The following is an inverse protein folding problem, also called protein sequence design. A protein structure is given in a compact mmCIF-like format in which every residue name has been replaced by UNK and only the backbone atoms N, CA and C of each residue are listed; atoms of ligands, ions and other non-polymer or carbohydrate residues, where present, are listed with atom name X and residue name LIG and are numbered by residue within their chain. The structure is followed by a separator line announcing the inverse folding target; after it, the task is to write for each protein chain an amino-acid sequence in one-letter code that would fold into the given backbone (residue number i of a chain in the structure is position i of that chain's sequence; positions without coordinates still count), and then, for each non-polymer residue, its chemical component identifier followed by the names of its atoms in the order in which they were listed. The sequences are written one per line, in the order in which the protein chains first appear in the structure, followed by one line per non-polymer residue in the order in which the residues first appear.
data_IF_607886245714
#
_entry.id   IF_607886245714
#
_cell.length_a   1.000
_cell.length_b   1.000
_cell.length_c   1.000
_cell.angle_alpha   90.00
_cell.angle_beta   90.00
_cell.angle_gamma   90.00
#
_symmetry.space_group_name_H-M   'P 1'
#
loop_
_entity.id
_entity.type
_entity.pdbx_description
1 polymer ?
#
# COMPACT_ATOMS: atom_id res chain seq x y z
N UNK A 1 -27.25 -7.57 7.31
CA UNK A 1 -27.19 -6.31 6.11
C UNK A 1 -26.66 -5.26 6.45
N UNK A 2 -26.43 -4.62 8.11
CA UNK A 2 -25.85 -3.76 8.73
C UNK A 2 -24.08 -4.53 8.74
N UNK A 3 -23.99 -5.71 9.53
CA UNK A 3 -22.66 -5.85 9.58
C UNK A 3 -21.88 -5.21 8.25
N UNK A 4 -22.21 -5.98 7.33
CA UNK A 4 -21.56 -5.95 6.16
C UNK A 4 -21.13 -4.39 5.49
N UNK A 5 -22.79 -3.50 5.33
CA UNK A 5 -22.51 -2.51 5.22
C UNK A 5 -21.47 -1.37 6.21
N UNK A 6 -21.29 -2.11 7.56
CA UNK A 6 -20.34 -1.13 8.46
C UNK A 6 -19.17 -1.83 8.15
N UNK A 7 -18.66 -3.14 7.85
CA UNK A 7 -16.89 -3.79 7.04
C UNK A 7 -16.45 -2.80 5.78
N UNK A 8 -17.30 -2.55 4.80
CA UNK A 8 -17.57 -1.80 3.71
C UNK A 8 -16.75 -0.28 4.01
N UNK A 9 -17.45 0.06 4.94
CA UNK A 9 -16.91 1.85 5.43
C UNK A 9 -15.94 1.61 6.43
N UNK A 10 -15.93 1.21 7.81
CA UNK A 10 -15.13 1.16 9.02
C UNK A 10 -13.29 0.57 8.58
N UNK A 11 -13.49 -0.49 7.75
CA UNK A 11 -11.99 -1.40 7.60
C UNK A 11 -11.42 -0.55 7.13
N UNK A 12 -11.57 0.08 5.50
CA UNK A 12 -10.56 0.90 5.19
C UNK A 12 -10.76 2.33 5.60
N UNK A 13 -11.56 2.66 6.76
CA UNK A 13 -11.49 4.13 7.18
C UNK A 13 -10.44 3.74 8.31
N UNK A 14 -10.66 2.92 9.00
CA UNK A 14 -9.46 1.88 10.30
C UNK A 14 -8.12 1.97 9.27
N UNK A 15 -8.15 1.40 8.27
CA UNK A 15 -6.48 1.35 7.45
C UNK A 15 -6.20 3.15 7.71
N UNK A 16 -7.36 3.68 7.04
CA UNK A 16 -6.32 4.83 6.61
C UNK A 16 -5.88 5.73 8.01
N UNK A 17 -6.34 5.89 8.95
CA UNK A 17 -6.35 6.15 10.22
C UNK A 17 -5.04 5.89 10.70
N UNK A 18 -4.92 4.43 11.00
CA UNK A 18 -3.58 4.02 11.13
C UNK A 18 -2.03 4.96 10.61
N UNK A 19 -2.18 4.73 8.89
CA UNK A 19 -1.19 5.38 8.51
C UNK A 19 -1.50 7.13 8.35
N UNK A 20 -2.39 7.89 9.04
CA UNK A 20 -2.40 8.82 9.18
C UNK A 20 -1.92 9.26 10.58
N UNK A 21 -1.90 8.25 11.77
CA UNK A 21 -1.39 7.71 13.22
C UNK A 21 0.43 7.88 12.17
N UNK A 22 0.91 6.90 11.74
CA UNK A 22 2.21 7.20 11.37
C UNK A 22 2.44 8.41 10.83
N UNK A 23 2.04 8.95 10.06
CA UNK A 23 2.55 9.96 9.24
C UNK A 23 2.46 11.20 10.59
N UNK A 24 1.61 11.48 11.36
CA UNK A 24 1.84 12.33 12.97
C UNK A 24 2.86 11.69 13.50
N UNK A 25 3.18 10.59 14.20
CA UNK A 25 4.31 10.26 14.86
C UNK A 25 5.66 10.83 13.69
N UNK A 26 5.64 10.01 12.55
CA UNK A 26 6.96 10.89 11.95
C UNK A 26 6.87 12.04 11.82
N UNK A 27 6.35 12.59 11.79
CA UNK A 27 6.26 14.90 12.05
C UNK A 27 6.35 14.86 13.77
N UNK A 28 6.36 14.15 14.57
CA UNK A 28 6.18 14.56 16.08
C UNK A 28 7.48 14.02 16.45
N UNK A 29 8.15 12.64 16.04
CA UNK A 29 9.56 12.48 16.27
C UNK A 29 10.73 12.95 14.88
N UNK A 30 10.20 13.40 13.56
CA UNK A 30 10.86 13.99 12.81
C UNK A 30 11.61 15.22 13.21
N UNK A 31 10.76 15.84 14.31
CA UNK A 31 11.39 17.33 14.50
C UNK A 31 12.78 17.07 15.37
N UNK A 32 13.06 15.70 15.95
CA UNK A 32 13.94 15.31 16.91
C UNK A 32 15.14 15.22 16.26
N UNK A 33 14.84 13.81 15.50
CA UNK A 33 15.74 13.32 14.48
C UNK A 33 15.88 13.85 12.88
N UNK A 34 15.43 14.88 12.47
CA UNK A 34 15.92 15.40 11.29
C UNK A 34 17.53 15.78 11.51
N UNK A 35 17.66 16.14 12.53
CA UNK A 35 18.86 16.84 13.04
C UNK A 35 20.21 15.39 12.32
N UNK A 36 19.50 14.02 12.88
CA UNK A 36 20.31 13.16 12.91
C UNK A 36 20.60 12.22 11.58
N UNK A 37 19.32 12.15 11.07
CA UNK A 37 19.01 10.84 9.96
C UNK A 37 18.47 11.38 8.58
N UNK A 38 18.63 13.09 8.42
CA UNK A 38 18.31 13.94 7.00
C UNK A 38 17.08 14.34 6.98
N UNK A 39 16.70 15.17 6.18
CA UNK A 39 15.47 15.89 6.43
C UNK A 39 14.52 15.50 5.58
N UNK A 40 15.11 14.91 4.08
CA UNK A 40 14.72 14.38 3.00
C UNK A 40 14.33 13.40 3.56
N UNK A 41 14.54 11.88 4.18
CA UNK A 41 14.12 10.77 4.36
C UNK A 41 12.95 10.90 5.11
N UNK A 42 12.87 11.61 6.25
CA UNK A 42 11.65 11.95 7.31
C UNK A 42 10.73 12.82 6.01
N UNK A 43 10.71 13.43 5.47
CA UNK A 43 9.53 14.12 4.29
C UNK A 43 9.02 13.36 3.60
N UNK A 44 9.66 12.34 2.97
CA UNK A 44 9.67 10.91 2.14
C UNK A 44 8.70 10.01 2.64
N UNK A 45 9.27 9.41 3.87
CA UNK A 45 8.21 8.50 4.81
C UNK A 45 6.67 9.85 4.91
N UNK A 46 7.00 10.68 5.62
CA UNK A 46 5.66 11.22 5.90
C UNK A 46 4.62 11.31 4.61
N UNK A 47 5.23 11.95 3.45
CA UNK A 47 4.25 11.77 2.22
C UNK A 47 3.93 10.48 2.09
N UNK A 48 4.19 9.74 2.05
CA UNK A 48 4.02 8.28 1.68
C UNK A 48 2.89 7.57 2.34
N UNK A 49 3.44 7.50 4.11
CA UNK A 49 1.94 7.47 4.53
C UNK A 49 0.78 8.20 4.79
N UNK A 50 1.07 9.89 4.33
CA UNK A 50 0.20 10.48 4.12
C UNK A 50 -1.01 9.56 2.93
N UNK A 51 -0.32 9.79 1.55
CA UNK A 51 -1.07 8.99 0.55
C UNK A 51 -1.48 7.84 0.63
N UNK A 52 -1.00 6.99 1.74
CA UNK A 52 -1.61 5.48 2.24
C UNK A 52 -2.63 6.29 2.66
N UNK A 53 -2.79 7.06 3.31
CA UNK A 53 -3.81 7.16 4.70
C UNK A 53 -5.31 7.62 3.65
N UNK A 54 -5.02 8.50 2.30
CA UNK A 54 -5.70 8.98 1.71
C UNK A 54 -6.27 7.95 0.76
N UNK A 55 -5.34 7.23 -0.07
CA UNK A 55 -5.73 5.71 -0.76
C UNK A 55 -6.71 4.68 0.63
N UNK A 56 -6.37 4.70 1.41
CA UNK A 56 -7.24 3.33 2.34
C UNK A 56 -8.65 4.24 2.55
N UNK A 57 -8.67 5.50 2.84
CA UNK A 57 -9.90 6.35 3.16
C UNK A 57 -11.11 6.33 2.09
N UNK A 58 -10.24 6.77 1.09
CA UNK A 58 -10.93 6.46 0.27
C UNK A 58 -12.08 5.91 -0.54
N UNK A 59 -11.84 4.42 -0.24
CA UNK A 59 -12.54 2.94 -0.50
C UNK A 59 -13.52 3.39 -0.65
N UNK A 60 -14.46 3.90 1.05
CA UNK A 60 -16.15 4.06 0.96
C UNK A 60 -16.43 4.55 -0.26
N UNK A 61 -15.40 5.86 -0.89
CA UNK A 61 -16.16 6.68 -1.71
C UNK A 61 -16.50 5.79 -3.10
N UNK A 62 -15.83 4.39 -3.27
CA UNK A 62 -16.17 4.13 -4.71
C UNK A 62 -17.80 2.95 -4.43
N UNK A 63 -17.94 2.51 -3.13
CA UNK A 63 -19.22 2.21 -2.98
C UNK A 63 -20.58 3.03 -2.56
N UNK A 64 -20.28 4.38 -2.49
CA UNK A 64 -21.40 5.04 -1.78
C UNK A 64 -21.67 6.32 -2.61
N UNK A 65 -20.52 6.69 -3.72
CA UNK A 65 -21.16 7.48 -4.92
C UNK A 65 -22.27 6.76 -5.97
N UNK A 66 -22.50 6.01 -6.03
CA UNK A 66 -23.70 5.46 -6.62
C UNK A 66 -23.32 4.11 -7.61
N UNK A 67 -24.47 4.04 -8.54
CA UNK A 67 -24.37 2.52 -9.46
C UNK A 67 -22.99 3.06 -10.27
N UNK A 68 -23.16 2.17 -11.67
CA UNK A 68 -22.28 2.08 -12.47
C UNK A 68 -22.61 3.71 -13.27
N UNK A 69 -21.23 4.46 -13.83
CA UNK A 69 -19.69 4.21 -13.62
C UNK A 69 -18.93 4.42 -12.55
N UNK A 70 -20.22 4.93 -11.25
CA UNK A 70 -18.69 5.33 -10.81
C UNK A 70 -18.37 4.38 -9.99
N UNK A 71 -18.62 3.17 -9.45
CA UNK A 71 -17.53 2.60 -8.50
C UNK A 71 -16.33 2.15 -9.59
N UNK A 72 -16.30 2.02 -10.64
CA UNK A 72 -15.74 1.69 -12.13
C UNK A 72 -14.32 2.63 -11.70
N UNK A 73 -14.35 4.43 -12.07
CA UNK A 73 -13.57 5.41 -11.89
C UNK A 73 -13.15 5.57 -10.80
N UNK A 74 -14.06 5.29 -9.76
CA UNK A 74 -12.94 5.80 -8.35
C UNK A 74 -11.71 4.85 -8.26
N UNK A 75 -12.67 3.22 -8.36
CA UNK A 75 -11.52 1.84 -8.51
C UNK A 75 -9.98 2.75 -9.59
N UNK A 76 -10.37 2.70 -10.98
CA UNK A 76 -9.62 3.35 -12.01
C UNK A 76 -8.49 3.92 -10.79
N UNK A 77 -8.73 5.73 -10.77
CA UNK A 77 -8.20 6.27 -9.94
C UNK A 77 -7.32 5.79 -8.85
N UNK A 78 -7.74 5.20 -8.00
CA UNK A 78 -7.19 4.84 -6.66
C UNK A 78 -5.99 3.88 -6.77
N UNK A 79 -6.33 2.81 -7.81
CA UNK A 79 -5.22 1.80 -8.66
C UNK A 79 -4.40 2.73 -8.69
N UNK A 80 -4.83 3.38 -10.05
CA UNK A 80 -3.77 4.61 -10.57
C UNK A 80 -2.78 5.04 -9.68
N UNK A 81 -3.35 5.96 -8.80
CA UNK A 81 -2.56 6.58 -7.29
C UNK A 81 -1.76 5.02 -7.21
N UNK A 82 -1.90 3.89 -6.55
CA UNK A 82 -1.71 3.10 -5.88
C UNK A 82 -0.13 2.52 -6.63
N UNK A 83 -0.43 2.29 -7.73
CA UNK A 83 0.34 1.88 -9.24
C UNK A 83 1.76 2.92 -9.71
N UNK A 84 0.88 4.13 -9.96
CA UNK A 84 1.57 4.97 -10.98
C UNK A 84 2.45 5.81 -9.68
N UNK A 85 1.86 5.69 -8.34
CA UNK A 85 2.66 6.88 -7.48
C UNK A 85 3.26 6.36 -6.39
N UNK A 86 2.32 5.53 -5.75
CA UNK A 86 2.49 5.37 -4.43
C UNK A 86 3.65 3.91 -4.42
N UNK A 87 3.20 2.82 -4.82
CA UNK A 87 4.46 1.94 -4.88
C UNK A 87 5.98 2.36 -5.45
N UNK A 88 5.92 3.07 -6.69
CA UNK A 88 7.30 3.13 -7.40
C UNK A 88 7.94 4.52 -6.27
N UNK A 89 6.90 4.93 -5.51
CA UNK A 89 7.61 6.35 -4.64
C UNK A 89 8.08 5.78 -3.27
N UNK A 90 7.57 4.44 -2.88
CA UNK A 90 8.43 3.29 -2.07
C UNK A 90 9.32 2.60 -2.39
N UNK A 91 9.22 2.15 -3.46
CA UNK A 91 10.74 1.35 -3.89
C UNK A 91 11.91 2.78 -3.97
N UNK A 92 11.65 3.69 -4.42
CA UNK A 92 12.22 5.15 -5.18
C UNK A 92 12.94 4.99 -3.43
N UNK A 93 11.86 4.87 -2.30
CA UNK A 93 12.44 5.52 -1.57
C UNK A 93 13.07 5.29 -0.46
N UNK A 94 12.97 3.35 -0.23
CA UNK A 94 13.44 2.55 -0.09
C UNK A 94 15.11 2.19 -0.78
N UNK A 95 15.56 2.38 -1.73
CA UNK A 95 16.57 2.72 -2.69
C UNK A 95 17.03 3.76 -2.30
N UNK A 96 17.07 5.09 -2.26
CA UNK A 96 17.57 6.06 -1.49
C UNK A 96 18.17 5.51 -0.45
N UNK A 97 16.93 5.31 0.63
CA UNK A 97 17.54 4.26 1.40
C UNK A 97 18.85 3.66 1.37
N UNK A 98 19.11 2.41 0.77
CA UNK A 98 20.07 1.53 0.28
C UNK A 98 21.38 2.03 -0.53
N UNK A 99 21.08 3.00 -0.63
CA UNK A 99 22.61 4.32 -1.58
C UNK A 99 23.05 4.10 -0.09
N UNK A 100 24.29 3.55 -0.19
CA UNK A 100 25.73 4.05 0.84
C UNK A 100 25.69 5.24 0.79
N UNK A 101 26.20 6.06 -0.57
CA UNK A 101 27.34 6.84 -1.13
C UNK A 101 26.64 7.80 -1.95
N UNK A 102 25.68 7.95 -2.90
CA UNK A 102 25.19 8.77 -3.81
C UNK A 102 23.67 8.85 -4.24
N UNK A 103 23.47 10.09 -4.79
CA UNK A 103 22.11 10.18 -5.77
C UNK A 103 21.53 8.54 -5.86
N UNK A 104 20.37 8.41 -6.16
CA UNK A 104 19.71 7.33 -6.72
C UNK A 104 20.08 7.48 -8.46
N UNK A 105 20.49 6.48 -9.18
CA UNK A 105 20.78 6.66 -10.63
C UNK A 105 19.69 7.47 -11.52
N UNK A 106 19.24 7.99 -12.26
CA UNK A 106 18.25 8.82 -12.47
C UNK A 106 17.65 7.80 -13.20
N UNK A 107 18.18 6.72 -13.74
CA UNK A 107 17.69 5.47 -14.97
C UNK A 107 16.44 4.78 -13.67
N UNK A 108 16.91 4.74 -12.80
CA UNK A 108 16.45 3.28 -12.02
C UNK A 108 15.04 4.55 -11.43
N UNK A 109 15.01 5.77 -10.84
CA UNK A 109 13.97 6.37 -10.52
C UNK A 109 12.80 6.37 -11.83
N UNK A 110 13.37 7.10 -13.05
CA UNK A 110 12.48 7.24 -14.04
C UNK A 110 11.95 5.52 -14.65
N UNK A 111 12.60 4.52 -14.71
CA UNK A 111 12.41 3.03 -14.74
C UNK A 111 11.21 2.92 -13.95
N UNK A 112 11.19 3.03 -12.63
CA UNK A 112 10.48 2.74 -11.17
C UNK A 112 8.77 3.01 -11.71
N UNK A 113 8.74 4.60 -11.89
CA UNK A 113 7.92 5.38 -12.32
C UNK A 113 7.05 5.23 -13.58
N UNK A 114 8.24 4.85 -14.48
CA UNK A 114 7.55 4.44 -15.87
C UNK A 114 6.57 3.05 -16.54
N UNK A 115 7.56 2.58 -15.17
CA UNK A 115 6.65 0.76 -15.20
C UNK A 115 5.45 0.77 -14.29
N UNK A 116 5.51 1.55 -13.27
CA UNK A 116 4.04 1.91 -12.86
C UNK A 116 2.98 2.38 -13.32
N UNK A 117 3.43 3.22 -14.20
CA UNK A 117 2.85 4.30 -15.56
C UNK A 117 2.45 3.36 -16.22
N UNK A 118 2.68 2.61 -16.68
CA UNK A 118 2.45 1.69 -17.89
C UNK A 118 1.21 0.59 -16.75
N UNK A 119 1.87 -0.17 -15.86
CA UNK A 119 0.92 -1.11 -15.52
C UNK A 119 -0.24 -0.73 -15.49
N UNK A 120 -0.32 0.70 -14.26
CA UNK A 120 -1.41 1.26 -14.26
C UNK A 120 -2.71 1.52 -15.40
N UNK A 121 -1.93 2.24 -16.26
CA UNK A 121 -2.74 2.17 -17.74
C UNK A 121 -3.46 0.80 -18.15
N UNK A 122 -2.38 -0.16 -18.48
CA UNK A 122 -3.12 -1.62 -18.78
C UNK A 122 -4.12 -1.79 -17.72
N UNK A 123 -3.96 -2.07 -16.39
CA UNK A 123 -5.15 -2.13 -15.55
C UNK A 123 -6.54 -1.09 -15.84
N UNK A 124 -6.12 0.05 -16.38
CA UNK A 124 -7.49 0.91 -16.36
C UNK A 124 -8.23 0.71 -17.81
N UNK A 125 -6.88 0.28 -18.67
CA UNK A 125 -8.03 -0.49 -19.93
C UNK A 125 -8.61 -1.57 -19.64
N UNK A 126 -8.01 -2.13 -19.18
CA UNK A 126 -8.86 -3.92 -18.85
C UNK A 126 -9.98 -3.35 -18.01
N UNK A 127 -10.12 -2.62 -16.92
CA UNK A 127 -11.14 -2.32 -16.14
C UNK A 127 -11.95 -1.44 -17.02
N UNK A 128 -12.10 -0.70 -17.58
CA UNK A 128 -12.49 -0.12 -18.46
C UNK A 128 -13.90 -1.22 -19.52
N UNK A 129 -12.91 -1.80 -20.20
CA UNK A 129 -12.85 -2.76 -20.94
C UNK A 129 -14.23 -4.37 -20.38
N UNK A 130 -13.81 -4.69 -19.40
CA UNK A 130 -13.99 -5.21 -18.34
C UNK A 130 -15.53 -5.41 -17.18
N UNK A 131 -15.12 -4.38 -17.12
CA UNK A 131 -16.60 -3.79 -16.05
C UNK A 131 -17.93 -2.65 -16.93
N UNK A 132 -19.09 -3.46 -17.12
CA UNK A 132 -20.18 -2.84 -17.31
C UNK A 132 -21.34 -2.70 -16.61
N UNK A 133 -21.31 -2.85 -15.72
CA UNK A 133 -22.80 -2.88 -14.58
C UNK A 133 -21.83 -2.40 -12.81
N UNK A 134 -22.59 -2.65 -12.23
CA UNK A 134 -22.44 -2.55 -10.68
C UNK A 134 -23.35 -3.39 -10.36
N UNK A 135 -23.70 -4.13 -9.28
CA UNK A 135 -24.11 -4.97 -8.08
C UNK A 135 -24.39 -4.02 -6.85
N UNK A 136 -25.35 -4.22 -5.68
CA UNK A 136 -25.68 -3.81 -4.99
C UNK A 136 -25.41 -4.82 -4.08
N UNK A 137 -24.09 -4.38 -2.78
CA UNK A 137 -23.36 -5.30 -1.79
C UNK A 137 -23.62 -4.98 -0.76
N UNK A 138 -24.49 -3.87 -0.27
CA UNK A 138 -25.42 -3.59 0.76
C UNK A 138 -26.44 -2.66 0.89
N UNK A 139 -27.32 -2.97 1.78
CA UNK A 139 -28.28 -1.71 1.93
C UNK A 139 -28.76 -2.06 3.44
N UNK A 140 -28.34 -0.39 3.68
CA UNK A 140 -28.63 0.34 5.44
C UNK A 140 -29.42 1.57 5.44
N UNK A 141 -30.60 1.87 5.78
CA UNK A 141 -31.63 3.00 5.61
C UNK A 141 -31.68 3.56 4.74
N UNK A 142 -31.75 2.95 3.88
CA UNK A 142 -32.04 3.63 2.44
C UNK A 142 -30.88 4.23 1.49
N UNK A 143 -29.52 3.67 2.26
CA UNK A 143 -27.97 4.26 1.31
C UNK A 143 -27.74 2.71 1.08
N UNK A 144 -27.28 2.50 -0.29
CA UNK A 144 -27.12 1.32 -1.10
C UNK A 144 -25.65 1.65 -1.03
N UNK A 145 -25.11 0.37 -1.04
CA UNK A 145 -23.55 0.24 -1.42
C UNK A 145 -23.41 -0.28 -2.60
N UNK A 146 -22.28 -0.03 -3.63
CA UNK A 146 -22.18 -0.78 -5.34
C UNK A 146 -21.03 -1.04 -5.26
N UNK A 147 -21.03 -2.00 -5.96
CA UNK A 147 -19.60 -2.78 -6.41
C UNK A 147 -19.43 -3.05 -7.91
N UNK A 148 -18.26 -2.90 -8.25
CA UNK A 148 -17.80 -2.94 -9.87
C UNK A 148 -18.18 -4.64 -9.88
N UNK A 149 -19.32 -4.66 -11.23
CA UNK A 149 -19.17 -6.38 -11.79
C UNK A 149 -18.36 -6.74 -13.06
N UNK A 150 -17.52 -7.37 -13.68
CA UNK A 150 -16.80 -7.62 -14.10
C UNK A 150 -17.77 -8.52 -15.41
N UNK A 151 -18.15 -8.48 -16.29
CA UNK A 151 -18.81 -8.96 -17.32
C UNK A 151 -19.87 -9.54 -17.09
N UNK A 152 -20.65 -8.97 -16.74
CA UNK A 152 -22.39 -8.75 -16.70
C UNK A 152 -23.33 -9.47 -17.51
N UNK A 153 -22.69 -8.78 -18.93
CA UNK A 153 -23.40 -8.69 -20.24
C UNK A 153 -22.80 -10.37 -20.98
N UNK A 154 -21.98 -10.47 -20.12
CA UNK A 154 -21.44 -12.25 -21.01
C UNK A 154 -20.34 -13.31 -20.49
N UNK A 155 -20.26 -14.62 -20.90
CA UNK A 155 -19.21 -15.19 -20.05
C UNK A 155 -17.61 -14.50 -19.85
N UNK A 156 -17.12 -14.99 -18.66
CA UNK A 156 -15.93 -14.08 -17.91
C UNK A 156 -14.99 -14.63 -18.85
N UNK A 157 -13.79 -13.49 -19.29
CA UNK A 157 -12.43 -13.49 -19.92
C UNK A 157 -11.33 -13.87 -19.23
N UNK A 158 -10.90 -15.17 -19.15
CA UNK A 158 -10.07 -15.43 -18.44
C UNK A 158 -8.96 -14.96 -18.47
N UNK A 159 -8.31 -14.12 -19.82
CA UNK A 159 -7.37 -13.59 -20.56
C UNK A 159 -6.99 -11.89 -19.94
N UNK A 160 -8.12 -11.39 -19.49
CA UNK A 160 -8.45 -9.81 -18.67
C UNK A 160 -8.03 -10.14 -17.65
N UNK A 161 -8.96 -11.36 -17.18
CA UNK A 161 -8.73 -11.51 -15.69
C UNK A 161 -7.23 -11.63 -15.47
N UNK A 162 -6.27 -12.76 -16.31
CA UNK A 162 -4.98 -12.74 -15.90
C UNK A 162 -4.32 -11.33 -16.40
N UNK A 163 -4.05 -10.51 -17.28
CA UNK A 163 -3.40 -9.27 -17.69
C UNK A 163 -3.87 -8.20 -16.39
N UNK A 164 -4.88 -8.35 -15.84
CA UNK A 164 -5.59 -7.44 -14.16
C UNK A 164 -4.33 -8.32 -12.85
N UNK A 165 -4.20 -9.32 -13.22
CA UNK A 165 -3.55 -10.17 -11.75
C UNK A 165 -1.93 -9.55 -12.38
N UNK A 166 -1.75 -9.61 -13.60
CA UNK A 166 0.02 -9.75 -13.60
C UNK A 166 0.42 -8.16 -13.84
N UNK A 167 -0.77 -7.04 -14.19
CA UNK A 167 -0.03 -6.01 -14.26
C UNK A 167 -0.14 -5.46 -12.48
N UNK A 168 -1.18 -5.80 -11.76
CA UNK A 168 -1.09 -5.55 -10.07
C UNK A 168 0.42 -6.66 -9.63
N UNK A 169 0.50 -7.61 -10.23
CA UNK A 169 1.46 -8.45 -9.62
C UNK A 169 2.80 -7.76 -9.85
N UNK A 170 3.39 -6.91 -11.14
CA UNK A 170 3.81 -6.08 -11.57
C UNK A 170 4.27 -5.07 -10.91
N UNK A 171 3.23 -4.20 -10.37
CA UNK A 171 2.77 -2.99 -9.37
C UNK A 171 1.83 -2.96 -9.27
N UNK A 172 1.21 -2.68 -7.57
CA UNK A 172 2.38 -2.23 -6.88
C UNK A 172 3.05 -3.61 -5.97
N UNK A 173 2.41 -4.83 -6.43
CA UNK A 173 3.18 -6.07 -5.26
C UNK A 173 4.56 -6.25 -5.75
N UNK A 174 4.73 -6.29 -7.39
CA UNK A 174 6.42 -6.68 -7.41
C UNK A 174 7.20 -5.47 -7.01
N UNK A 175 6.90 -4.61 -6.69
CA UNK A 175 7.97 -3.17 -6.70
C UNK A 175 7.92 -3.65 -4.85
N UNK A 176 6.65 -3.56 -3.98
CA UNK A 176 7.17 -4.20 -2.29
C UNK A 176 7.48 -5.42 -1.79
N UNK A 177 7.96 -6.43 -3.12
CA UNK A 177 8.35 -7.68 -2.88
C UNK A 177 9.95 -7.15 -3.19
N UNK A 178 10.10 -6.30 -4.27
CA UNK A 178 11.50 -6.08 -4.17
C UNK A 178 11.69 -4.73 -3.10
N UNK A 179 11.14 -3.99 -2.69
CA UNK A 179 11.26 -3.37 -1.00
C UNK A 179 12.13 -3.95 -0.42
N UNK A 180 10.72 -4.90 0.40
CA UNK A 180 11.26 -5.99 1.32
C UNK A 180 12.73 -6.61 1.36
N UNK A 181 13.05 -7.01 -0.46
CA UNK A 181 14.41 -7.55 -0.66
C UNK A 181 15.43 -6.87 0.08
N UNK A 182 15.29 -5.69 -0.29
CA UNK A 182 16.14 -4.30 -0.17
C UNK A 182 16.52 -4.22 1.56
N UNK A 183 15.36 -3.59 1.89
CA UNK A 183 15.26 -3.43 3.56
C UNK A 183 15.90 -4.82 4.29
N UNK A 184 15.38 -6.05 3.83
CA UNK A 184 16.18 -7.73 4.59
C UNK A 184 17.69 -7.49 4.30
N UNK A 185 18.38 -7.54 3.49
CA UNK A 185 19.85 -7.07 2.40
C UNK A 185 20.46 -5.83 3.56
N UNK A 186 19.67 -4.92 3.60
CA UNK A 186 20.11 -3.66 4.69
C UNK A 186 20.24 -4.46 5.74
N UNK A 187 19.02 -5.04 6.85
CA UNK A 187 19.34 -5.55 8.05
C UNK A 187 20.13 -6.29 8.32
N UNK A 188 20.58 -6.87 7.28
CA UNK A 188 22.00 -7.92 7.23
C UNK A 188 23.05 -7.67 7.54
N UNK A 189 23.09 -6.48 6.97
CA UNK A 189 24.58 -6.20 6.21
C UNK A 189 25.00 -4.58 6.97
N UNK A 190 24.17 -4.35 8.17
CA UNK A 190 23.93 -3.24 9.26
C UNK A 190 25.22 -2.92 9.98
N UNK A 191 25.97 -2.15 9.63
CA UNK A 191 27.41 -1.89 10.62
C UNK A 191 27.20 -2.25 12.06
N UNK A 192 28.01 -2.98 12.85
CA UNK A 192 27.79 -3.82 14.34
C UNK A 192 28.61 -2.67 15.10
N UNK A 193 29.17 -1.77 14.86
CA UNK A 193 30.03 -0.70 15.71
C UNK A 193 29.19 0.79 14.86
N UNK A 194 27.74 0.45 14.42
CA UNK A 194 27.15 1.67 14.04
C UNK A 194 26.24 2.65 15.84
N UNK A 195 26.76 4.05 16.20
CA UNK A 195 26.34 4.70 17.04
C UNK A 195 24.84 4.39 16.59
N UNK A 196 23.88 4.48 16.28
CA UNK A 196 22.72 3.36 15.78
C UNK A 196 22.22 2.39 15.78
N UNK A 197 22.30 1.58 17.17
CA UNK A 197 22.65 0.30 17.26
C UNK A 197 21.25 -0.80 16.95
N UNK A 198 20.16 0.44 17.03
CA UNK A 198 18.78 0.17 16.88
C UNK A 198 18.29 0.23 15.62
N UNK A 199 18.85 0.45 14.45
CA UNK A 199 18.07 0.60 13.37
C UNK A 199 17.89 -0.60 12.36
N UNK A 200 18.91 -2.22 12.61
CA UNK A 200 18.83 -3.44 12.28
C UNK A 200 17.50 -3.81 12.83
N UNK A 201 16.80 -3.36 14.50
CA UNK A 201 15.52 -3.92 14.82
C UNK A 201 14.49 -2.81 13.87
N UNK A 202 14.55 -1.54 13.45
CA UNK A 202 13.50 -0.71 12.99
C UNK A 202 13.09 -1.40 11.61
N UNK A 203 14.78 -1.51 10.73
CA UNK A 203 13.93 -2.61 9.60
C UNK A 203 13.89 -3.98 9.64
N UNK A 204 13.78 -4.79 10.79
CA UNK A 204 12.90 -6.01 11.52
C UNK A 204 11.65 -5.82 11.27
N UNK A 205 10.87 -4.62 12.05
CA UNK A 205 9.92 -3.96 11.98
C UNK A 205 9.13 -3.68 10.60
N UNK A 206 9.93 -2.66 10.09
CA UNK A 206 10.05 -2.34 8.24
C UNK A 206 9.57 -3.57 7.13
N UNK A 207 10.37 -4.67 7.29
CA UNK A 207 10.60 -5.86 6.91
C UNK A 207 9.43 -6.61 6.75
N UNK A 208 9.21 -6.86 8.27
CA UNK A 208 7.64 -7.94 8.31
C UNK A 208 6.44 -6.98 7.96
N UNK A 209 6.43 -5.73 8.21
CA UNK A 209 4.84 -5.11 8.18
C UNK A 209 4.85 -5.14 6.24
N UNK A 210 5.72 -5.06 5.19
CA UNK A 210 5.89 -4.93 4.19
C UNK A 210 5.75 -6.59 3.83
N UNK A 211 6.67 -7.70 4.57
CA UNK A 211 6.28 -8.83 3.68
C UNK A 211 4.35 -8.91 4.14
N UNK A 212 3.90 -8.87 5.50
CA UNK A 212 2.83 -8.83 5.95
C UNK A 212 1.86 -8.22 5.12
N UNK A 213 2.15 -6.94 4.14
CA UNK A 213 1.11 -6.40 3.26
C UNK A 213 1.22 -7.08 1.28
N UNK A 214 2.55 -7.45 1.73
CA UNK A 214 2.66 -8.29 0.43
C UNK A 214 1.93 -9.82 0.15
N UNK A 215 1.92 -10.19 1.64
CA UNK A 215 1.59 -11.49 1.41
C UNK A 215 0.00 -11.46 1.54
N UNK A 216 -0.73 -10.71 1.84
CA UNK A 216 -2.17 -10.22 1.96
C UNK A 216 -2.23 -9.82 0.85
N UNK A 217 -1.77 -8.86 -0.33
CA UNK A 217 -2.33 -9.03 -1.88
C UNK A 217 -2.00 -9.96 -2.82
N UNK A 218 -1.25 -10.89 -2.21
CA UNK A 218 -1.13 -12.60 -2.74
C UNK A 218 -2.05 -13.20 -2.48
N UNK A 219 -2.52 -13.75 -1.65
CA UNK A 219 -3.58 -14.21 -0.86
C UNK A 219 -4.89 -13.81 -1.74
N UNK A 220 -5.17 -12.24 -1.64
CA UNK A 220 -6.62 -11.77 -2.20
C UNK A 220 -6.27 -11.74 -3.91
N UNK A 221 -5.09 -11.73 -4.21
CA UNK A 221 -5.02 -12.03 -5.81
C UNK A 221 -4.86 -13.25 -5.68
N UNK A 222 -4.77 -14.45 -5.17
CA UNK A 222 -4.64 -15.83 -5.68
C UNK A 222 -7.01 -16.44 -5.54
N UNK A 223 -6.95 -16.00 -4.70
CA UNK A 223 -8.59 -15.94 -4.12
C UNK A 223 -9.32 -15.33 -5.05
N UNK A 224 -8.87 -14.57 -5.95
CA UNK A 224 -9.11 -13.67 -6.76
C UNK A 224 -9.48 -14.64 -7.86
N UNK A 225 -8.52 -14.87 -8.44
CA UNK A 225 -8.17 -16.24 -9.05
C UNK A 225 -9.08 -17.20 -9.22
N UNK A 226 -9.06 -17.88 -8.44
CA UNK A 226 -9.39 -19.15 -7.75
C UNK A 226 -11.00 -19.61 -7.52
N UNK A 227 -12.17 -18.09 -7.37
CA UNK A 227 -12.79 -18.06 -6.35
C UNK A 227 -13.87 -17.08 -7.03
N UNK A 228 -13.55 -16.40 -8.58
CA UNK A 228 -14.90 -15.92 -9.00
C UNK A 228 -14.93 -14.72 -8.29
N UNK A 229 -14.50 -13.60 -8.35
CA UNK A 229 -14.28 -12.22 -7.72
C UNK A 229 -15.37 -11.88 -6.74
N UNK A 230 -15.12 -12.62 -5.40
CA UNK A 230 -15.89 -12.56 -4.43
C UNK A 230 -16.22 -10.90 -3.57
N UNK A 231 -17.16 -10.47 -3.02
CA UNK A 231 -17.37 -9.31 -2.88
C UNK A 231 -16.33 -8.80 -1.60
N UNK A 232 -15.48 -9.55 -1.02
CA UNK A 232 -14.35 -9.22 0.05
C UNK A 232 -13.17 -9.50 -0.17
N UNK A 233 -12.73 -9.97 -1.03
CA UNK A 233 -11.42 -10.17 -1.14
C UNK A 233 -10.68 -9.00 -0.65
N UNK A 234 -10.62 -7.11 -1.18
CA UNK A 234 -9.72 -6.80 -0.51
C UNK A 234 -10.10 -6.32 0.89
N UNK A 235 -10.99 -7.09 1.76
CA UNK A 235 -10.40 -7.14 3.42
C UNK A 235 -9.57 -7.52 3.54
N UNK A 236 -9.27 -8.94 2.88
CA UNK A 236 -7.65 -9.21 3.02
C UNK A 236 -6.58 -8.61 3.26
N UNK A 237 -6.11 -7.74 2.00
CA UNK A 237 -5.36 -6.78 1.53
C UNK A 237 -5.59 -5.22 2.82
N UNK A 238 -6.63 -5.26 2.69
CA UNK A 238 -6.84 -3.75 4.12
C UNK A 238 -6.50 -4.38 5.96
N UNK A 239 -6.74 -5.67 5.77
CA UNK A 239 -6.42 -6.15 7.13
C UNK A 239 -4.73 -6.35 7.40
N UNK A 240 -4.28 -6.60 6.08
CA UNK A 240 -2.92 -6.29 6.31
C UNK A 240 -2.29 -5.23 5.94
N UNK A 241 -2.49 -4.55 5.51
CA UNK A 241 -2.21 -3.02 5.44
C UNK A 241 -2.55 -2.51 7.58
N UNK A 242 -3.65 -2.91 8.19
CA UNK A 242 -3.43 -2.61 8.90
C UNK A 242 -2.38 -2.89 10.23
N UNK A 243 -2.42 -3.99 10.11
CA UNK A 243 -1.20 -4.90 10.75
C UNK A 243 -0.15 -4.35 10.43
N UNK A 244 0.45 -4.70 9.21
CA UNK A 244 1.30 -3.76 8.51
C UNK A 244 1.76 -2.27 9.19
N UNK A 245 0.87 -1.42 9.21
CA UNK A 245 0.65 0.15 9.64
C UNK A 245 1.08 -0.13 10.94
N UNK A 246 0.75 -1.07 11.87
CA UNK A 246 0.53 -1.09 13.77
C UNK A 246 2.62 -1.31 13.71
N UNK A 247 3.09 -2.33 12.92
CA UNK A 247 4.06 -2.64 13.12
C UNK A 247 5.30 -1.73 12.50
N UNK A 248 4.53 -1.14 11.61
CA UNK A 248 5.75 0.22 10.72
C UNK A 248 5.59 1.27 12.26
N UNK A 249 4.39 1.51 12.69
CA UNK A 249 4.37 2.60 13.66
C UNK A 249 5.32 2.46 15.43
N UNK A 250 5.34 0.79 15.40
CA UNK A 250 6.50 0.71 16.20
C UNK A 250 7.70 0.74 16.06
N UNK A 251 7.99 0.41 14.79
CA UNK A 251 8.79 0.94 14.36
C UNK A 251 9.48 2.17 14.56
N UNK A 252 8.68 3.30 13.89
CA UNK A 252 8.79 5.09 13.83
C UNK A 252 9.62 4.79 15.56
N UNK A 253 8.61 4.52 16.40
CA UNK A 253 8.43 5.07 17.39
C UNK A 253 10.12 4.43 18.23
N UNK A 254 10.69 3.70 18.08
CA UNK A 254 12.29 2.95 18.25
C UNK A 254 13.22 4.11 18.27
N UNK A 255 13.73 4.47 19.37
CA UNK A 255 15.51 5.16 19.18
C UNK A 255 15.90 4.74 18.24
N UNK A 256 17.20 6.03 17.28
CA UNK A 256 18.16 5.06 16.91
C UNK A 256 18.94 4.57 17.57
N UNK A 257 19.43 4.91 18.77
CA UNK A 257 20.41 4.41 19.39
C UNK A 257 19.38 3.88 21.00
N UNK A 258 20.44 3.05 21.63
CA UNK A 258 19.63 2.37 23.01
C UNK A 258 19.95 3.94 23.86
N UNK A 259 19.88 3.91 25.14
CA UNK A 259 19.95 5.01 26.01
C UNK A 259 21.68 4.27 26.48
N UNK A 260 22.50 4.86 26.87
CA UNK A 260 23.55 4.80 27.88
C UNK A 260 23.12 4.15 28.99
N UNK A 261 23.97 2.59 29.23
CA UNK A 261 23.45 1.41 29.74
C UNK A 261 24.24 2.27 31.61
N UNK A 262 24.55 3.33 31.91
CA UNK A 262 25.06 4.03 32.53
C UNK A 262 24.01 5.05 33.29
N UNK A 263 23.02 5.30 32.38
CA UNK A 263 21.72 6.44 32.70
C UNK A 263 20.49 5.43 33.27
N UNK A 264 20.14 4.06 33.79
CA UNK A 264 19.15 3.43 33.71
C UNK A 264 19.73 2.62 35.71
#
# INVERSE_FOLDING_TARGET
MFPVFLINIAVPIIAGVVYFMMAYEVRKVGKIRQIIFGEIGYKKVFDAFVLFGIYFTTRPLQNIIGPYPWPMFINCIRQFFLMAIISPAILVGIFYWDSDEGELPRAVKIASYSVGFLMALIFILVNISAIDSSKIIASFNGLKLYDAVWFAGGPPKTEFILIHLVSQLISPVGFFILSVAIVRRRRHNYPSDSIYNQMSLKWRYLEIGLEIFVVSMLVAGLAALLGHYYTYHWVIYFAGAIISGLLELKSVKIPPSSVPKDLN
#
